data_IF_834843285480
#
_entry.id   IF_834843285480
#
_cell.length_a   1.000
_cell.length_b   1.000
_cell.length_c   1.000
_cell.angle_alpha   90.00
_cell.angle_beta   90.00
_cell.angle_gamma   90.00
#
_symmetry.space_group_name_H-M   'P 1'
#
loop_
_entity.id
_entity.type
_entity.pdbx_description
1 polymer ?
#
# COMPACT_ATOMS: atom_id res chain seq x y z
N UNK A 1 3.71 3.47 12.76
CA UNK A 1 3.16 2.51 11.33
C UNK A 1 3.02 3.73 10.26
N UNK A 2 1.82 4.86 10.79
CA UNK A 2 1.43 5.92 9.62
C UNK A 2 2.69 6.30 9.48
N UNK A 3 3.49 6.82 9.88
CA UNK A 3 4.63 7.79 9.33
C UNK A 3 5.63 7.35 8.02
N UNK A 4 5.63 6.24 8.42
CA UNK A 4 6.25 5.51 7.25
C UNK A 4 5.51 4.86 5.86
N UNK A 5 4.14 4.97 5.86
CA UNK A 5 3.24 5.11 4.96
C UNK A 5 3.24 6.37 4.38
N UNK A 6 3.11 7.58 4.97
CA UNK A 6 3.06 8.68 4.53
C UNK A 6 3.94 9.91 4.36
N UNK A 7 5.14 9.10 4.79
CA UNK A 7 6.58 9.29 4.07
C UNK A 7 6.82 8.89 2.73
N UNK A 8 6.29 7.18 2.25
CA UNK A 8 6.35 6.59 1.23
C UNK A 8 5.29 7.26 0.08
N UNK A 9 4.03 7.85 0.26
CA UNK A 9 3.12 8.48 -0.49
C UNK A 9 3.27 10.21 -0.59
N UNK A 10 4.25 10.70 0.14
CA UNK A 10 4.67 12.21 -0.14
C UNK A 10 6.14 11.73 -1.30
N UNK A 11 7.12 11.09 -0.89
CA UNK A 11 7.91 10.88 -2.34
C UNK A 11 7.60 10.17 -3.30
N UNK A 12 6.89 9.11 -3.64
CA UNK A 12 6.59 8.40 -4.70
C UNK A 12 5.00 9.03 -5.46
N UNK A 13 4.67 9.63 -4.92
CA UNK A 13 3.04 9.92 -5.16
C UNK A 13 3.58 11.87 -5.84
N UNK A 14 3.62 12.20 -4.65
CA UNK A 14 3.57 14.01 -4.75
C UNK A 14 4.87 14.29 -4.86
N UNK A 15 6.20 14.16 -4.92
CA UNK A 15 7.58 14.16 -5.37
C UNK A 15 7.61 13.75 -6.63
N UNK A 16 7.51 12.37 -6.85
CA UNK A 16 8.21 11.65 -7.94
C UNK A 16 7.45 12.30 -8.87
N UNK A 17 5.41 12.03 -8.92
CA UNK A 17 4.75 12.11 -10.00
C UNK A 17 4.44 13.64 -10.24
N UNK A 18 4.38 14.55 -9.44
CA UNK A 18 3.97 15.65 -9.83
C UNK A 18 4.71 16.48 -11.20
N UNK A 19 4.59 18.20 -11.27
CA UNK A 19 3.41 18.66 -10.46
C UNK A 19 2.12 18.40 -10.92
N UNK A 20 1.33 18.70 -10.13
CA UNK A 20 -0.31 18.31 -10.39
C UNK A 20 -1.00 19.99 -10.70
N UNK A 21 -2.05 19.63 -11.86
CA UNK A 21 -2.49 20.83 -12.67
C UNK A 21 -4.06 20.83 -11.45
N UNK A 22 -4.57 20.14 -10.95
CA UNK A 22 -5.52 20.49 -10.07
C UNK A 22 -6.28 18.96 -9.38
N UNK A 23 -7.21 19.21 -8.34
CA UNK A 23 -7.55 18.37 -7.65
C UNK A 23 -7.49 17.38 -8.23
N UNK A 24 -8.76 16.75 -9.43
CA UNK A 24 -9.15 15.65 -10.27
C UNK A 24 -7.98 14.68 -10.68
N UNK A 25 -7.06 15.42 -10.91
CA UNK A 25 -4.88 14.74 -10.97
C UNK A 25 -4.78 13.88 -10.12
N UNK A 26 -4.94 14.74 -9.02
CA UNK A 26 -4.13 14.23 -7.54
C UNK A 26 -4.78 13.18 -7.22
N UNK A 27 -6.33 12.93 -7.40
CA UNK A 27 -7.47 12.06 -6.87
C UNK A 27 -7.28 10.58 -7.61
N UNK A 28 -7.12 11.01 -8.75
CA UNK A 28 -6.72 9.56 -9.73
C UNK A 28 -5.44 8.84 -9.42
N UNK A 29 -4.62 9.92 -9.56
CA UNK A 29 -3.74 9.48 -9.21
C UNK A 29 -2.96 8.48 -7.28
N UNK A 30 -3.85 9.42 -6.31
CA UNK A 30 -3.90 8.53 -5.33
C UNK A 30 -4.82 6.86 -5.40
N UNK A 31 -5.66 6.78 -6.67
CA UNK A 31 -6.66 5.71 -6.63
C UNK A 31 -5.26 4.38 -7.58
N UNK A 32 -4.73 5.16 -8.34
CA UNK A 32 -3.93 4.06 -8.83
C UNK A 32 -2.72 3.73 -7.95
N UNK A 33 -2.02 4.95 -7.01
CA UNK A 33 -1.03 4.83 -5.53
C UNK A 33 -1.29 3.85 -4.73
N UNK A 34 -2.62 3.80 -4.30
CA UNK A 34 -3.61 3.10 -3.43
C UNK A 34 -3.54 1.47 -3.92
N UNK A 35 -3.97 1.39 -5.33
CA UNK A 35 -4.25 0.18 -5.85
C UNK A 35 -3.29 -0.48 -6.30
N UNK A 36 -1.81 0.19 -6.46
CA UNK A 36 -0.24 -0.38 -6.62
C UNK A 36 -0.02 -0.60 -5.43
N UNK A 37 -0.28 0.61 -4.49
CA UNK A 37 1.00 -0.24 -3.13
C UNK A 37 0.14 -1.17 -2.42
N UNK A 38 -1.14 -1.65 -2.33
CA UNK A 38 -2.48 -2.69 -1.56
C UNK A 38 -1.63 -3.90 -2.45
N UNK A 39 -1.77 -4.12 -3.87
CA UNK A 39 -1.82 -5.09 -4.63
C UNK A 39 -0.27 -5.74 -5.37
N UNK A 40 0.31 -4.90 -5.39
CA UNK A 40 1.85 -5.19 -6.05
C UNK A 40 3.25 -4.71 -5.17
N UNK A 41 3.09 -3.65 -4.28
CA UNK A 41 4.61 -2.97 -4.02
C UNK A 41 5.24 -3.64 -3.00
N UNK A 42 6.14 -4.34 -3.34
CA UNK A 42 7.09 -5.14 -1.95
C UNK A 42 7.33 -4.13 -0.81
N UNK A 43 7.04 -4.87 0.18
CA UNK A 43 7.43 -4.53 1.70
C UNK A 43 8.05 -5.30 2.36
N UNK A 44 9.19 -4.56 2.63
CA UNK A 44 10.29 -5.41 3.77
C UNK A 44 10.07 -6.16 4.75
N UNK A 45 9.24 -4.92 5.27
CA UNK A 45 8.68 -5.06 6.57
C UNK A 45 7.47 -6.62 6.72
N UNK A 46 7.21 -7.09 6.15
CA UNK A 46 6.08 -8.13 5.52
C UNK A 46 6.58 -9.42 4.31
N UNK A 47 8.02 -8.78 4.19
CA UNK A 47 8.63 -10.17 3.64
C UNK A 47 8.47 -10.21 2.60
N UNK A 48 8.59 -8.49 1.81
CA UNK A 48 8.49 -8.35 0.70
C UNK A 48 7.23 -8.85 -0.36
N UNK A 49 6.55 -8.99 0.67
CA UNK A 49 4.94 -9.16 0.09
C UNK A 49 4.24 -8.16 0.18
N UNK A 50 3.11 -7.50 -0.94
CA UNK A 50 2.19 -6.65 -0.78
C UNK A 50 1.26 -7.03 0.64
N UNK A 51 0.74 -5.58 0.82
CA UNK A 51 -0.10 -5.72 2.06
C UNK A 51 -0.88 -6.66 1.67
N UNK A 52 -2.10 -6.84 0.72
CA UNK A 52 -2.92 -7.46 0.54
C UNK A 52 -2.74 -8.92 0.82
N UNK A 53 -1.67 -9.50 0.03
CA UNK A 53 -1.24 -10.80 0.34
C UNK A 53 -0.69 -11.55 1.34
N UNK A 54 -0.03 -10.16 2.20
CA UNK A 54 -0.12 -10.35 3.86
C UNK A 54 -0.77 -10.76 4.39
N UNK A 55 -2.16 -9.88 4.26
CA UNK A 55 -3.10 -9.52 5.28
C UNK A 55 -4.03 -11.03 4.96
N UNK A 56 -3.76 -11.63 3.62
CA UNK A 56 -4.78 -12.65 3.20
C UNK A 56 -3.99 -13.64 3.89
N UNK A 57 -2.80 -13.92 3.83
CA UNK A 57 -1.77 -15.22 4.02
C UNK A 57 -2.36 -14.84 6.07
N UNK A 58 -1.52 -13.82 6.85
CA UNK A 58 -2.41 -13.83 8.25
C UNK A 58 -3.50 -14.21 8.66
N UNK A 59 -4.38 -13.79 7.94
CA UNK A 59 -5.90 -14.57 8.06
C UNK A 59 -6.33 -15.59 8.27
N UNK A 60 -5.88 -16.41 6.80
CA UNK A 60 -5.81 -17.64 6.56
C UNK A 60 -5.05 -18.45 7.38
N UNK A 61 -3.56 -18.25 8.37
CA UNK A 61 -3.41 -18.76 9.39
C UNK A 61 -3.56 -18.65 10.67
N UNK A 62 -4.71 -17.23 10.80
CA UNK A 62 -5.66 -17.15 12.21
C UNK A 62 -6.33 -17.99 12.38
N UNK A 63 -7.42 -18.18 11.07
CA UNK A 63 -8.75 -18.74 10.81
C UNK A 63 -7.97 -20.72 11.41
N UNK A 64 -7.40 -21.05 10.59
CA UNK A 64 -6.21 -22.08 10.80
C UNK A 64 -5.83 -22.74 12.29
N UNK A 65 -5.15 -21.47 12.91
CA UNK A 65 -5.29 -21.78 14.34
C UNK A 65 -6.46 -21.88 15.49
N UNK A 66 -7.46 -21.03 14.82
CA UNK A 66 -8.89 -21.17 15.79
C UNK A 66 -9.58 -22.03 15.64
N UNK A 67 -9.20 -23.18 14.54
CA UNK A 67 -10.07 -24.65 13.91
C UNK A 67 -9.46 -25.73 14.65
N UNK A 68 -8.29 -25.04 15.29
CA UNK A 68 -7.18 -27.02 15.30
C UNK A 68 -7.67 -26.69 17.16
#
# INVERSE_FOLDING_TARGET
MAEALNGSFKAELVEHQGPWRDADQVERAVVRWVGWYNSERPHSALGYLPPEEFGTQHYRSQAALKAA
#
